data_IF_193124635948
#
_entry.id   IF_193124635948
#
_cell.length_a   1.000
_cell.length_b   1.000
_cell.length_c   1.000
_cell.angle_alpha   90.00
_cell.angle_beta   90.00
_cell.angle_gamma   90.00
#
_symmetry.space_group_name_H-M   'P 1'
#
loop_
_entity.id
_entity.type
_entity.pdbx_description
1 polymer ?
#
# COMPACT_ATOMS: atom_id res chain seq x y z
N UNK A 1 20.16 -12.41 -11.85
CA UNK A 1 20.29 -11.51 -10.82
C UNK A 1 19.77 -11.15 -9.37
N UNK A 2 20.58 -11.19 -8.30
CA UNK A 2 19.76 -11.33 -6.87
C UNK A 2 19.89 -9.83 -6.14
N UNK A 3 19.06 -9.76 -5.65
CA UNK A 3 18.89 -8.35 -4.69
C UNK A 3 18.41 -8.48 -3.78
N UNK A 4 18.40 -7.81 -2.81
CA UNK A 4 17.87 -7.55 -1.70
C UNK A 4 16.58 -6.27 -1.78
N UNK A 5 16.04 -6.78 -0.57
CA UNK A 5 14.47 -5.72 -0.51
C UNK A 5 13.84 -5.82 0.80
N UNK A 6 13.86 -4.61 0.88
CA UNK A 6 14.03 -4.16 2.49
C UNK A 6 12.68 -3.31 3.11
N UNK A 7 11.83 -3.71 3.74
CA UNK A 7 9.89 -3.11 3.73
C UNK A 7 10.23 -2.39 5.39
N UNK A 8 10.12 -1.34 5.30
CA UNK A 8 10.36 -0.78 7.04
C UNK A 8 8.55 -0.01 6.94
N UNK A 9 7.73 -0.92 7.60
CA UNK A 9 6.38 -0.13 7.98
C UNK A 9 6.37 0.28 9.64
N UNK A 10 5.12 0.52 10.07
CA UNK A 10 5.31 0.99 11.32
C UNK A 10 4.81 -0.31 12.41
N UNK A 11 4.80 -1.30 11.77
CA UNK A 11 4.10 -2.50 12.69
C UNK A 11 5.31 -3.75 12.05
N UNK A 12 6.00 -3.46 10.68
CA UNK A 12 6.36 -4.68 10.26
C UNK A 12 7.74 -3.94 9.73
N UNK A 13 8.14 -4.77 10.08
CA UNK A 13 10.23 -4.82 9.19
C UNK A 13 10.40 -6.38 8.50
N UNK A 14 10.54 -6.31 7.36
CA UNK A 14 10.81 -7.63 6.52
C UNK A 14 12.10 -6.99 5.88
N UNK A 15 13.49 -7.68 5.53
CA UNK A 15 14.51 -8.41 4.89
C UNK A 15 14.60 -9.53 3.89
N UNK A 16 14.19 -9.13 2.37
CA UNK A 16 13.88 -10.52 1.59
C UNK A 16 15.52 -10.21 0.53
N UNK A 17 15.84 -11.74 0.74
CA UNK A 17 16.52 -11.60 -0.80
C UNK A 17 15.74 -12.45 -2.16
N UNK A 18 15.92 -11.65 -3.23
CA UNK A 18 15.27 -12.19 -4.59
C UNK A 18 16.28 -12.06 -5.66
N UNK A 19 15.18 -12.67 -6.71
CA UNK A 19 15.58 -12.48 -7.96
C UNK A 19 14.65 -11.14 -8.86
N UNK A 20 15.73 -10.79 -9.92
CA UNK A 20 15.29 -9.75 -10.80
C UNK A 20 13.74 -10.35 -11.37
N UNK A 21 13.13 -11.21 -11.30
CA UNK A 21 12.15 -11.69 -11.55
C UNK A 21 11.17 -11.71 -10.61
N UNK A 22 10.87 -11.13 -9.36
CA UNK A 22 10.57 -11.12 -8.51
C UNK A 22 10.25 -12.20 -7.16
N UNK A 23 10.62 -13.29 -7.38
CA UNK A 23 10.59 -14.33 -6.77
C UNK A 23 11.66 -14.39 -5.50
N UNK A 24 10.88 -14.59 -4.47
CA UNK A 24 11.71 -13.82 -3.02
C UNK A 24 12.23 -15.59 -3.10
N UNK A 25 13.69 -15.88 -2.50
CA UNK A 25 14.06 -16.81 -2.10
C UNK A 25 14.13 -16.98 -0.64
N UNK A 26 14.69 -15.97 0.00
CA UNK A 26 14.58 -16.11 1.37
C UNK A 26 14.23 -14.61 2.51
N UNK A 27 13.33 -14.72 3.84
CA UNK A 27 12.84 -13.97 4.04
C UNK A 27 13.07 -13.89 5.58
N UNK A 28 13.53 -12.71 5.96
CA UNK A 28 13.63 -12.26 7.33
C UNK A 28 12.50 -11.67 8.20
N UNK A 29 11.86 -11.98 8.98
CA UNK A 29 10.99 -11.20 9.62
C UNK A 29 11.31 -10.60 10.64
N UNK A 30 10.90 -9.12 11.20
CA UNK A 30 10.89 -8.76 12.59
C UNK A 30 9.91 -7.70 13.24
N UNK A 31 9.47 -7.96 14.46
CA UNK A 31 8.78 -6.87 15.31
C UNK A 31 9.38 -5.89 15.41
N UNK A 32 8.10 -4.58 14.72
CA UNK A 32 9.14 -3.39 15.12
C UNK A 32 8.62 -2.98 16.71
N UNK A 33 9.74 -2.79 17.93
CA UNK A 33 9.34 -1.78 18.35
C UNK A 33 9.29 -1.08 18.50
N UNK A 34 8.47 -0.01 18.65
CA UNK A 34 8.13 1.51 18.80
C UNK A 34 8.71 2.04 19.80
N UNK A 35 8.82 1.53 20.79
CA UNK A 35 9.60 2.13 22.24
C UNK A 35 11.05 2.10 22.18
N UNK A 36 11.77 1.29 21.05
CA UNK A 36 13.27 1.28 20.61
C UNK A 36 13.28 2.67 19.40
N UNK A 37 12.03 2.70 18.47
CA UNK A 37 12.42 4.05 17.39
C UNK A 37 13.02 3.20 16.67
N UNK A 38 13.14 4.27 15.58
CA UNK A 38 13.88 3.92 14.21
C UNK A 38 15.05 3.35 14.40
N UNK A 39 16.03 3.51 15.88
CA UNK A 39 17.28 2.87 15.62
C UNK A 39 17.08 1.31 16.14
N UNK A 40 16.09 0.76 16.55
CA UNK A 40 15.87 -0.25 16.64
C UNK A 40 15.63 -1.24 15.48
N UNK A 41 15.17 -0.66 14.39
CA UNK A 41 14.99 -0.95 13.69
C UNK A 41 16.25 -0.80 12.48
N UNK A 42 16.81 -0.14 12.47
CA UNK A 42 18.18 0.25 12.12
C UNK A 42 19.19 -0.98 12.64
N UNK A 43 19.13 -1.50 13.71
CA UNK A 43 19.71 -2.30 14.43
C UNK A 43 19.41 -3.87 14.27
N UNK A 44 18.29 -4.24 13.17
CA UNK A 44 17.73 -5.10 12.90
C UNK A 44 17.92 -5.36 11.87
N UNK A 45 18.16 -4.16 11.31
CA UNK A 45 18.33 -4.42 9.52
C UNK A 45 19.55 -4.72 9.72
N UNK A 46 21.08 -3.95 10.31
CA UNK A 46 22.11 -4.11 10.19
C UNK A 46 22.68 -5.47 10.60
N UNK A 47 22.37 -6.35 11.25
CA UNK A 47 21.84 -7.49 11.85
C UNK A 47 21.80 -8.48 11.11
N UNK A 48 21.01 -8.24 10.09
CA UNK A 48 20.25 -9.57 8.95
C UNK A 48 21.44 -9.17 7.98
N UNK A 49 22.12 -8.19 7.11
CA UNK A 49 22.70 -7.76 5.94
C UNK A 49 24.14 -8.32 5.66
N UNK A 50 24.54 -8.93 6.71
CA UNK A 50 25.99 -9.85 6.68
C UNK A 50 25.87 -11.11 6.02
N UNK A 51 25.53 -11.79 6.69
CA UNK A 51 24.60 -13.17 6.61
C UNK A 51 24.28 -13.24 4.73
N UNK A 52 22.82 -12.04 4.66
CA UNK A 52 22.11 -12.40 3.33
C UNK A 52 23.17 -12.04 2.51
N UNK A 53 23.54 -10.53 2.84
CA UNK A 53 24.95 -10.21 1.37
C UNK A 53 25.58 -11.54 1.30
N UNK A 54 26.19 -12.32 2.18
CA UNK A 54 27.29 -13.37 2.03
C UNK A 54 26.70 -14.74 1.38
N UNK A 55 25.44 -15.09 1.41
CA UNK A 55 24.60 -15.83 1.15
C UNK A 55 24.55 -15.75 -0.47
N UNK A 56 23.63 -14.84 -0.23
CA UNK A 56 22.65 -14.61 -1.96
C UNK A 56 23.44 -13.59 -3.04
N UNK A 57 25.04 -12.73 -2.46
CA UNK A 57 25.78 -12.12 -3.59
C UNK A 57 24.68 -11.08 -4.05
N UNK A 58 24.15 -10.38 -3.57
CA UNK A 58 23.25 -9.52 -4.50
C UNK A 58 23.77 -8.19 -5.26
N UNK A 59 23.28 -7.64 -6.52
CA UNK A 59 24.16 -6.27 -7.08
C UNK A 59 23.81 -5.05 -6.32
N UNK A 60 22.71 -5.35 -5.77
CA UNK A 60 21.82 -3.61 -5.50
C UNK A 60 20.52 -4.00 -3.86
N UNK A 61 20.11 -3.00 -3.47
CA UNK A 61 19.03 -3.43 -1.84
C UNK A 61 17.97 -2.34 -2.94
N UNK A 62 16.87 -2.40 -2.10
CA UNK A 62 16.16 -1.66 -2.61
C UNK A 62 15.16 -1.53 -0.92
N UNK A 63 14.48 -0.60 -0.67
CA UNK A 63 13.70 -0.41 -0.18
C UNK A 63 12.26 0.68 -0.23
N UNK A 64 11.52 -0.18 -0.02
CA UNK A 64 9.98 0.11 0.49
C UNK A 64 10.05 0.85 1.81
N UNK A 65 9.68 2.57 1.80
CA UNK A 65 9.75 2.75 3.66
C UNK A 65 8.55 3.58 3.64
N UNK A 66 7.36 3.18 4.48
CA UNK A 66 6.39 3.64 4.95
C UNK A 66 6.30 5.36 5.48
N UNK A 67 6.21 6.09 4.56
CA UNK A 67 6.71 7.48 4.79
C UNK A 67 6.81 7.93 3.84
N UNK A 68 7.10 9.48 3.59
CA UNK A 68 7.49 10.44 2.52
C UNK A 68 9.34 10.14 2.48
N UNK A 69 9.95 10.05 1.23
CA UNK A 69 11.21 9.57 0.80
C UNK A 69 11.62 10.87 -0.45
N UNK A 70 12.83 11.74 -0.19
CA UNK A 70 13.40 11.93 -1.18
C UNK A 70 14.33 10.64 -1.51
N UNK A 71 13.80 10.53 -2.72
CA UNK A 71 13.83 9.35 -3.97
C UNK A 71 15.35 8.97 -4.52
N UNK A 72 15.87 10.62 -4.45
CA UNK A 72 17.09 10.79 -5.20
C UNK A 72 18.26 10.85 -4.76
N UNK A 73 17.70 10.86 -3.12
CA UNK A 73 18.97 10.73 -2.21
C UNK A 73 18.48 9.66 -1.25
N UNK A 74 17.87 8.84 -0.95
CA UNK A 74 17.05 7.90 -0.06
C UNK A 74 16.88 8.45 1.51
N UNK A 75 16.62 9.66 1.16
CA UNK A 75 16.31 10.35 2.84
C UNK A 75 15.18 10.19 3.50
N UNK A 76 15.08 10.13 4.30
CA UNK A 76 13.85 10.17 4.59
C UNK A 76 12.94 11.35 5.78
N UNK A 77 12.38 12.20 5.03
CA UNK A 77 11.47 13.14 5.16
C UNK A 77 10.91 13.38 6.70
N UNK A 78 10.08 12.25 6.85
CA UNK A 78 9.65 12.35 8.19
C UNK A 78 8.81 11.06 8.40
N UNK A 79 8.77 10.64 9.92
CA UNK A 79 8.25 9.17 10.26
C UNK A 79 6.63 9.70 11.07
N UNK A 80 5.71 9.39 10.38
CA UNK A 80 4.17 9.51 11.53
C UNK A 80 4.00 8.66 12.67
N UNK A 81 4.72 7.23 12.43
CA UNK A 81 4.51 6.05 13.21
C UNK A 81 5.42 5.91 14.52
N UNK A 82 6.77 5.97 14.01
CA UNK A 82 7.72 5.70 14.84
C UNK A 82 9.10 6.68 14.41
N UNK A 83 9.29 7.35 15.80
CA UNK A 83 10.60 8.62 16.43
C UNK A 83 11.56 7.90 15.09
N UNK A 84 12.96 8.94 14.79
CA UNK A 84 13.68 8.73 15.06
C UNK A 84 14.09 8.45 13.57
N UNK A 85 13.42 8.81 12.43
CA UNK A 85 13.52 8.55 11.14
C UNK A 85 13.55 10.23 10.46
N UNK A 86 13.57 11.61 11.07
CA UNK A 86 13.34 12.79 10.59
C UNK A 86 14.67 12.91 9.92
N UNK A 87 14.30 13.36 9.07
CA UNK A 87 15.94 13.69 8.04
C UNK A 87 16.81 12.67 7.66
N UNK A 88 16.57 11.32 7.99
CA UNK A 88 17.52 10.41 8.09
C UNK A 88 18.13 9.48 6.90
N UNK A 89 19.19 9.84 6.71
CA UNK A 89 19.86 9.29 5.40
C UNK A 89 19.81 8.02 5.08
N UNK A 90 18.57 6.89 5.01
CA UNK A 90 18.73 5.67 5.39
C UNK A 90 19.65 5.05 4.06
N UNK A 91 20.04 5.80 2.84
CA UNK A 91 20.26 5.41 1.61
C UNK A 91 21.30 5.14 1.83
N UNK A 92 22.36 6.72 2.17
CA UNK A 92 23.59 6.46 2.53
C UNK A 92 24.08 5.42 3.50
N UNK A 93 22.95 5.82 4.67
CA UNK A 93 23.28 4.94 6.38
C UNK A 93 23.57 2.72 5.72
N UNK A 94 22.65 2.56 4.54
CA UNK A 94 22.62 1.45 3.90
C UNK A 94 23.85 0.99 2.93
N UNK A 95 24.41 2.10 2.24
CA UNK A 95 25.65 2.29 1.49
C UNK A 95 26.49 1.63 1.69
N UNK A 96 26.57 2.54 3.08
CA UNK A 96 28.28 2.04 3.62
C UNK A 96 28.61 0.83 4.70
N UNK A 97 26.88 0.11 5.00
CA UNK A 97 27.22 -0.90 5.56
C UNK A 97 27.02 -2.33 4.44
N UNK A 98 26.69 -1.99 3.53
CA UNK A 98 26.50 -3.01 2.45
C UNK A 98 27.29 -2.87 1.23
N UNK A 99 27.96 -1.87 0.93
CA UNK A 99 28.84 -1.45 -0.25
C UNK A 99 28.03 -1.92 -1.53
N UNK A 100 27.09 -1.40 -1.57
CA UNK A 100 26.53 -1.72 -2.50
C UNK A 100 25.03 -0.84 -3.21
N UNK A 101 24.70 -0.73 -4.18
CA UNK A 101 23.94 0.46 -4.64
C UNK A 101 22.78 0.33 -3.83
N UNK A 102 21.71 1.31 -3.22
CA UNK A 102 21.02 1.32 -2.48
C UNK A 102 19.79 2.41 -2.92
N UNK A 103 18.39 1.76 -3.51
CA UNK A 103 17.27 2.79 -3.54
C UNK A 103 16.29 2.42 -3.04
N UNK A 104 15.68 4.01 -2.29
CA UNK A 104 15.05 3.93 -1.34
C UNK A 104 13.89 4.79 -1.78
N UNK A 105 12.59 4.12 -1.58
CA UNK A 105 11.75 4.83 -2.31
C UNK A 105 10.24 4.66 -1.06
N UNK A 106 9.19 5.53 -1.08
CA UNK A 106 7.94 5.52 -0.34
C UNK A 106 7.00 3.71 -0.60
N UNK A 107 6.38 3.06 0.27
CA UNK A 107 6.21 1.81 -0.10
C UNK A 107 5.13 1.84 -0.55
N UNK A 108 4.15 2.51 -0.54
CA UNK A 108 3.01 2.41 -2.23
C UNK A 108 4.03 2.59 -3.25
N UNK A 109 4.36 3.66 -3.05
CA UNK A 109 5.06 3.35 -4.62
C UNK A 109 6.17 1.85 -4.80
N UNK A 110 6.31 1.78 -4.07
CA UNK A 110 7.38 0.18 -4.27
C UNK A 110 5.94 -0.84 -4.59
N UNK A 111 4.89 -0.90 -3.99
CA UNK A 111 3.78 -1.75 -4.00
C UNK A 111 2.80 -1.46 -5.50
N UNK A 112 3.05 -0.45 -6.05
CA UNK A 112 2.43 -0.15 -7.08
C UNK A 112 3.65 -1.04 -7.98
N UNK A 113 4.88 -0.71 -8.27
CA UNK A 113 6.14 -0.94 -9.54
C UNK A 113 5.83 -2.75 -9.23
N UNK A 114 5.59 -3.00 -7.83
CA UNK A 114 5.87 -4.43 -7.67
C UNK A 114 4.17 -5.13 -8.38
N UNK A 115 3.38 -4.86 -8.15
CA UNK A 115 2.09 -4.50 -9.01
C UNK A 115 2.35 -4.39 -10.75
N UNK A 116 2.55 -3.60 -10.93
CA UNK A 116 2.19 -3.53 -12.19
C UNK A 116 3.89 -4.07 -13.06
N UNK A 117 4.31 -4.81 -12.84
CA UNK A 117 5.45 -5.62 -12.93
C UNK A 117 5.27 -7.00 -12.90
N UNK A 118 4.75 -7.85 -11.95
CA UNK A 118 4.90 -8.71 -11.13
C UNK A 118 3.31 -9.53 -10.97
N UNK A 119 2.23 -8.32 -10.74
CA UNK A 119 0.82 -8.48 -10.05
C UNK A 119 0.08 -8.64 -11.12
N UNK A 120 -0.91 -7.68 -10.47
CA UNK A 120 -2.62 -7.70 -11.15
C UNK A 120 -2.50 -6.73 -12.22
N UNK A 121 -1.67 -5.31 -12.27
CA UNK A 121 -1.07 -4.45 -13.10
C UNK A 121 -0.48 -5.32 -14.47
N UNK A 122 0.00 -6.19 -14.23
CA UNK A 122 0.73 -6.82 -15.20
C UNK A 122 0.58 -6.91 -16.70
N UNK A 123 1.07 -5.99 -17.75
CA UNK A 123 0.98 -5.75 -19.08
C UNK A 123 0.08 -4.67 -19.09
N UNK A 124 -0.54 -4.25 -18.33
CA UNK A 124 -1.30 -2.40 -18.47
C UNK A 124 -0.33 -1.42 -18.06
N UNK A 125 -0.47 -0.87 -19.04
CA UNK A 125 0.27 1.10 -18.90
C UNK A 125 -0.46 2.35 -19.01
N UNK A 126 -1.27 3.19 -18.30
CA UNK A 126 -0.48 3.41 -16.83
C UNK A 126 -0.97 2.59 -16.05
N UNK A 127 -0.73 1.79 -14.49
CA UNK A 127 -1.53 1.17 -13.57
C UNK A 127 -1.65 2.49 -12.43
N UNK A 128 -2.73 2.77 -11.92
CA UNK A 128 -2.70 3.49 -10.52
C UNK A 128 -2.76 2.39 -9.50
N UNK A 129 -2.08 2.24 -8.60
CA UNK A 129 -1.88 1.61 -7.44
C UNK A 129 -3.03 2.13 -6.20
N UNK A 130 -3.70 1.94 -5.17
CA UNK A 130 -4.42 2.34 -4.62
C UNK A 130 -4.29 1.49 -2.92
N UNK A 131 -3.71 2.07 -2.45
CA UNK A 131 -3.67 1.24 -1.15
C UNK A 131 -4.51 1.37 0.39
N UNK A 132 -5.78 0.78 0.77
CA UNK A 132 -6.70 1.10 1.86
C UNK A 132 -5.95 0.42 2.65
N UNK A 133 -5.51 0.50 4.07
CA UNK A 133 -5.09 0.05 4.89
C UNK A 133 -5.25 0.93 6.65
N UNK A 134 -4.76 0.97 6.80
CA UNK A 134 -4.57 1.95 8.11
C UNK A 134 -4.55 3.26 7.72
N UNK A 135 -4.03 3.85 6.62
CA UNK A 135 -4.45 4.87 6.35
C UNK A 135 -4.45 4.90 4.38
N UNK A 136 -4.64 5.73 3.47
CA UNK A 136 -5.24 5.84 2.47
C UNK A 136 -3.34 6.07 1.20
N UNK A 137 -3.15 5.57 0.95
CA UNK A 137 -1.75 5.29 -0.04
C UNK A 137 -2.06 5.64 -1.30
N UNK A 138 -1.33 6.01 -2.50
CA UNK A 138 -1.50 5.93 -3.81
C UNK A 138 0.05 5.62 -4.41
N UNK A 139 0.10 5.17 -6.08
CA UNK A 139 1.22 4.69 -6.78
C UNK A 139 0.86 4.74 -8.15
N UNK A 140 2.03 5.43 -8.91
CA UNK A 140 1.40 5.51 -10.39
C UNK A 140 2.60 4.96 -10.93
N UNK A 141 2.41 4.03 -11.74
CA UNK A 141 2.80 3.19 -12.80
C UNK A 141 2.52 3.17 -14.50
N UNK A 142 3.80 4.15 -15.02
CA UNK A 142 3.63 3.98 -16.34
C UNK A 142 4.83 3.96 -17.07
N UNK A 143 4.78 2.74 -18.31
CA UNK A 143 5.90 2.23 -19.05
C UNK A 143 7.15 1.40 -18.19
N UNK A 144 6.04 1.02 -17.40
CA UNK A 144 6.68 -0.66 -15.99
C UNK A 144 7.68 0.77 -15.23
N UNK A 145 7.84 1.90 -15.33
CA UNK A 145 8.83 3.18 -14.04
C UNK A 145 7.83 3.29 -13.58
N UNK A 146 8.31 4.05 -12.05
CA UNK A 146 7.17 5.34 -11.51
C UNK A 146 7.33 6.08 -11.52
N UNK A 147 6.25 6.84 -12.08
CA UNK A 147 5.95 8.54 -12.01
C UNK A 147 5.95 9.20 -10.71
N UNK A 148 7.19 9.85 -10.16
CA UNK A 148 7.23 10.72 -9.38
C UNK A 148 6.57 11.96 -9.22
N UNK A 149 6.87 12.54 -9.76
CA UNK A 149 5.96 13.90 -10.03
C UNK A 149 7.59 14.98 -9.33
N UNK A 150 7.03 15.84 -8.72
CA UNK A 150 8.05 16.78 -8.05
C UNK A 150 8.39 15.93 -6.71
N UNK A 151 9.56 16.27 -5.72
CA UNK A 151 9.64 15.70 -4.59
C UNK A 151 8.46 16.55 -3.92
N UNK A 152 8.04 15.71 -3.06
CA UNK A 152 8.64 14.31 -2.15
C UNK A 152 8.20 13.24 -3.47
N UNK A 153 7.02 13.50 -3.96
CA UNK A 153 7.20 12.65 -5.21
C UNK A 153 6.14 11.07 -5.17
N UNK A 154 5.44 11.33 -4.33
CA UNK A 154 4.23 10.36 -3.81
C UNK A 154 3.04 10.56 -4.42
N UNK A 155 2.10 9.64 -4.45
CA UNK A 155 0.41 10.09 -5.13
C UNK A 155 -0.24 10.01 -3.69
N UNK A 156 -0.26 10.67 -3.13
CA UNK A 156 -1.29 10.93 -1.75
C UNK A 156 -2.70 11.05 -1.88
N UNK A 157 -3.55 10.29 -2.70
CA UNK A 157 -4.63 10.10 -2.78
C UNK A 157 -5.45 10.25 -1.50
N UNK A 158 -4.86 9.68 -0.56
CA UNK A 158 -5.75 9.39 0.44
C UNK A 158 -5.79 11.58 0.90
N UNK A 159 -4.98 12.14 0.83
CA UNK A 159 -5.07 13.42 1.17
C UNK A 159 -5.92 14.54 0.07
N UNK A 160 -6.63 13.44 -1.46
CA UNK A 160 -7.63 14.66 -2.02
C UNK A 160 -8.73 14.57 -0.91
N UNK A 161 -9.10 16.16 -1.22
CA UNK A 161 -11.04 16.39 -0.45
C UNK A 161 -11.69 15.81 -1.02
N UNK A 162 -12.59 15.27 -0.20
CA UNK A 162 -14.03 14.63 -0.95
C UNK A 162 -15.16 15.67 -0.76
N UNK A 163 -14.97 16.74 0.29
CA UNK A 163 -15.57 18.22 0.45
C UNK A 163 -14.97 19.26 0.62
N UNK A 164 -15.60 20.22 0.41
CA UNK A 164 -15.14 21.34 0.99
C UNK A 164 -14.55 21.83 2.58
N UNK A 165 -15.22 21.23 3.52
CA UNK A 165 -15.58 21.39 5.17
C UNK A 165 -13.90 20.89 5.47
N UNK A 166 -13.38 20.06 4.42
CA UNK A 166 -11.94 19.57 4.88
C UNK A 166 -11.59 18.07 4.85
N UNK A 167 -13.19 17.53 4.60
CA UNK A 167 -13.18 15.68 4.72
C UNK A 167 -11.97 15.23 3.37
N UNK A 168 -11.19 14.41 3.94
CA UNK A 168 -10.49 13.84 2.54
C UNK A 168 -10.66 12.66 2.69
N UNK A 169 -10.24 11.63 1.65
CA UNK A 169 -10.05 10.28 1.36
C UNK A 169 -9.60 9.32 2.63
N UNK A 170 -8.83 9.56 3.45
CA UNK A 170 -8.49 8.68 3.79
C UNK A 170 -9.13 8.61 5.34
N UNK A 171 -10.21 9.85 5.92
CA UNK A 171 -11.20 10.38 6.83
C UNK A 171 -12.64 8.78 6.48
N UNK A 172 -12.78 8.91 5.21
CA UNK A 172 -14.09 7.47 4.88
C UNK A 172 -13.41 6.83 4.06
N UNK A 173 -12.54 6.38 3.56
CA UNK A 173 -12.24 4.74 2.82
C UNK A 173 -10.55 4.51 3.04
N UNK A 174 -10.19 5.04 4.46
CA UNK A 174 -9.27 4.31 5.44
C UNK A 174 -9.71 2.78 5.85
N UNK A 175 -8.85 2.11 6.16
CA UNK A 175 -9.99 0.78 7.19
C UNK A 175 -10.05 1.55 8.65
N UNK A 176 -9.18 2.11 9.02
CA UNK A 176 -9.41 2.95 10.25
C UNK A 176 -10.30 3.29 10.15
N UNK A 177 -10.95 4.03 8.93
CA UNK A 177 -12.45 4.69 8.82
C UNK A 177 -13.71 3.83 8.80
N UNK A 178 -13.08 2.75 7.86
CA UNK A 178 -14.39 1.45 8.21
C UNK A 178 -14.26 0.67 9.23
N UNK A 179 -13.28 0.58 9.97
CA UNK A 179 -13.41 -0.40 11.50
C UNK A 179 -14.18 0.88 12.19
N UNK A 180 -14.11 2.20 11.99
CA UNK A 180 -14.85 2.98 13.02
C UNK A 180 -16.38 2.93 12.70
N UNK A 181 -16.88 2.95 12.08
CA UNK A 181 -17.77 2.39 11.03
C UNK A 181 -18.76 1.50 11.03
N UNK A 182 -18.10 0.28 11.61
CA UNK A 182 -18.25 -1.13 11.85
C UNK A 182 -18.54 -0.80 13.09
N UNK A 183 -17.76 -0.22 14.31
CA UNK A 183 -17.93 -0.23 15.75
C UNK A 183 -19.19 0.40 15.65
N UNK A 184 -19.36 1.47 15.48
CA UNK A 184 -20.48 2.26 15.69
C UNK A 184 -21.62 2.50 15.11
N UNK A 185 -22.16 1.23 14.18
CA UNK A 185 -22.86 0.37 13.78
C UNK A 185 -23.35 -0.62 14.79
N UNK A 186 -22.46 -1.61 15.57
CA UNK A 186 -22.61 -2.36 16.13
C UNK A 186 -23.24 -2.18 17.75
N UNK A 187 -22.69 -0.55 18.15
CA UNK A 187 -23.05 -0.35 19.42
C UNK A 187 -24.11 0.45 18.72
N UNK A 188 -25.05 0.68 17.65
CA UNK A 188 -26.04 1.31 17.60
C UNK A 188 -27.30 0.26 17.17
N UNK A 189 -26.43 -0.84 16.65
CA UNK A 189 -27.45 -1.78 16.60
C UNK A 189 -27.20 -3.38 16.76
N UNK A 190 -26.87 -3.27 18.32
CA UNK A 190 -26.45 -4.47 19.05
C UNK A 190 -27.05 -5.91 19.12
N UNK A 191 -28.42 -6.54 17.73
CA UNK A 191 -28.99 -7.41 17.58
C UNK A 191 -29.12 -7.81 16.31
N UNK A 192 -27.88 -6.87 15.69
CA UNK A 192 -27.89 -7.18 14.10
C UNK A 192 -27.07 -8.18 13.66
N UNK A 193 -26.87 -8.58 12.55
CA UNK A 193 -26.00 -10.02 12.00
C UNK A 193 -24.54 -9.09 12.00
N UNK A 194 -24.27 -7.86 11.12
CA UNK A 194 -22.86 -7.35 11.96
C UNK A 194 -22.01 -7.41 13.32
N UNK A 195 -23.39 -7.38 14.56
CA UNK A 195 -23.04 -7.46 15.85
C UNK A 195 -22.68 -8.76 16.19
N UNK A 196 -23.38 -9.55 15.65
CA UNK A 196 -23.16 -11.32 16.20
C UNK A 196 -21.77 -11.95 15.28
N UNK A 197 -21.11 -11.31 14.40
CA UNK A 197 -19.80 -11.70 13.61
C UNK A 197 -19.02 -10.14 14.47
N UNK A 198 -19.31 -9.37 14.87
CA UNK A 198 -17.96 -8.77 15.73
C UNK A 198 -18.46 -9.52 16.91
N UNK A 199 -18.95 -9.87 17.76
CA UNK A 199 -18.42 -10.93 19.00
C UNK A 199 -17.96 -11.72 19.27
N UNK A 200 -17.86 -12.81 17.70
CA UNK A 200 -17.11 -13.63 17.40
C UNK A 200 -15.38 -13.55 17.37
N UNK A 201 -15.77 -12.26 17.16
CA UNK A 201 -13.88 -11.25 16.03
C UNK A 201 -14.12 -10.06 17.16
N UNK A 202 -13.04 -9.42 16.42
CA UNK A 202 -12.37 -7.78 16.93
C UNK A 202 -13.66 -7.01 16.12
N UNK A 203 -14.41 -6.02 16.28
CA UNK A 203 -15.64 -5.36 15.82
C UNK A 203 -14.57 -4.27 14.76
N UNK A 204 -14.55 -4.96 13.35
CA UNK A 204 -13.57 -4.17 12.59
C UNK A 204 -13.96 -4.70 11.26
N UNK A 205 -13.37 -4.46 10.16
CA UNK A 205 -13.92 -4.14 8.57
C UNK A 205 -13.99 -5.78 8.32
N UNK A 206 -13.26 -7.21 8.71
CA UNK A 206 -13.17 -7.87 8.72
C UNK A 206 -14.67 -8.29 8.76
N UNK A 207 -15.26 -8.06 9.75
CA UNK A 207 -16.65 -8.44 9.82
C UNK A 207 -17.63 -8.54 8.91
N UNK A 208 -17.45 -7.45 7.97
CA UNK A 208 -18.35 -6.89 6.86
C UNK A 208 -18.24 -8.14 5.71
N UNK A 209 -17.48 -9.08 5.25
CA UNK A 209 -17.46 -9.78 4.11
C UNK A 209 -18.69 -11.03 4.39
N UNK A 210 -18.47 -11.75 5.74
CA UNK A 210 -19.11 -12.62 6.33
C UNK A 210 -20.94 -12.11 6.41
N UNK A 211 -20.51 -10.79 6.96
CA UNK A 211 -21.91 -10.07 7.61
C UNK A 211 -22.99 -10.17 6.06
N UNK A 212 -22.29 -9.74 4.96
CA UNK A 212 -22.69 -9.36 3.78
C UNK A 212 -23.72 -10.83 3.47
N UNK A 213 -22.32 -11.78 3.43
CA UNK A 213 -22.77 -12.79 2.68
C UNK A 213 -24.15 -13.73 3.74
N UNK A 214 -24.53 -13.33 4.59
CA UNK A 214 -25.47 -13.24 5.28
C UNK A 214 -26.63 -12.47 5.52
N UNK A 215 -26.73 -11.73 4.20
CA UNK A 215 -27.70 -10.73 3.79
C UNK A 215 -28.03 -9.59 4.72
N UNK A 216 -26.73 -9.02 5.64
CA UNK A 216 -26.58 -7.97 6.94
C UNK A 216 -26.98 -6.75 5.75
N UNK A 217 -27.94 -5.84 5.97
CA UNK A 217 -28.21 -4.34 5.20
C UNK A 217 -27.02 -3.36 5.71
N UNK A 218 -26.95 -3.67 6.62
CA UNK A 218 -26.03 -2.38 7.47
C UNK A 218 -24.63 -2.65 7.25
N UNK A 219 -24.02 -3.41 7.23
CA UNK A 219 -22.49 -4.53 6.29
C UNK A 219 -22.47 -3.98 5.00
N UNK A 220 -23.90 -3.95 4.10
CA UNK A 220 -23.96 -3.92 2.81
C UNK A 220 -23.36 -2.25 2.85
N UNK A 221 -24.30 -1.23 3.60
CA UNK A 221 -24.30 0.25 3.28
C UNK A 221 -22.79 0.68 3.65
N UNK A 222 -22.64 -0.09 5.06
CA UNK A 222 -20.86 0.72 4.98
C UNK A 222 -19.92 0.28 4.23
N UNK A 223 -19.62 -0.76 3.48
CA UNK A 223 -19.33 -1.17 2.70
C UNK A 223 -19.44 0.00 1.03
N UNK A 224 -20.70 -0.26 0.86
CA UNK A 224 -21.13 0.50 -0.11
C UNK A 224 -20.69 2.16 0.02
N UNK A 225 -21.15 2.85 0.92
CA UNK A 225 -20.60 4.18 0.81
C UNK A 225 -18.43 4.09 1.15
N UNK A 226 -18.32 3.73 1.95
CA UNK A 226 -16.81 3.69 1.74
C UNK A 226 -16.56 3.67 -0.06
N UNK A 227 -16.70 2.55 -0.65
CA UNK A 227 -16.57 2.52 -1.89
C UNK A 227 -17.26 3.42 -2.90
N UNK A 228 -18.33 3.98 -2.52
CA UNK A 228 -18.69 5.10 -3.60
C UNK A 228 -17.65 6.05 -3.10
N UNK A 229 -17.26 6.54 -2.05
CA UNK A 229 -16.01 7.87 -2.01
C UNK A 229 -14.91 7.84 -2.70
N UNK A 230 -14.49 6.21 -1.90
CA UNK A 230 -13.23 6.00 -2.85
C UNK A 230 -13.32 5.80 -4.19
N UNK A 231 -14.65 5.49 -4.92
CA UNK A 231 -15.13 5.64 -7.07
C UNK A 231 -14.79 7.28 -6.84
N UNK A 232 -15.61 8.13 -6.24
CA UNK A 232 -15.83 9.81 -6.39
C UNK A 232 -13.86 10.07 -6.54
N UNK A 233 -13.25 9.68 -5.32
CA UNK A 233 -11.98 10.23 -5.42
C UNK A 233 -11.20 9.41 -6.36
N UNK A 234 -11.02 8.46 -7.00
CA UNK A 234 -10.63 7.89 -8.15
C UNK A 234 -10.86 8.30 -9.16
N UNK A 235 -12.05 8.89 -9.37
CA UNK A 235 -12.69 9.48 -10.93
C UNK A 235 -11.71 10.58 -11.18
N UNK A 236 -11.36 11.69 -10.18
CA UNK A 236 -10.02 12.53 -10.27
C UNK A 236 -9.12 11.61 -10.84
N UNK A 237 -8.70 10.77 -10.39
CA UNK A 237 -6.91 9.70 -10.94
C UNK A 237 -7.45 9.72 -12.58
N UNK A 238 -8.94 9.21 -12.60
CA UNK A 238 -8.80 8.75 -14.15
C UNK A 238 -8.69 9.56 -15.40
N UNK A 239 -9.98 11.02 -14.88
CA UNK A 239 -10.22 12.24 -15.07
C UNK A 239 -8.24 12.89 -15.41
N UNK A 240 -7.59 12.27 -15.07
CA UNK A 240 -6.04 13.32 -15.13
C UNK A 240 -4.95 12.47 -15.64
N UNK A 241 -5.35 10.78 -15.40
CA UNK A 241 -4.01 10.21 -15.76
C UNK A 241 -4.55 9.13 -16.29
N UNK A 242 -5.81 9.01 -16.62
CA UNK A 242 -6.56 8.04 -17.55
C UNK A 242 -5.69 6.31 -17.44
N UNK A 243 -6.03 5.82 -16.41
CA UNK A 243 -4.92 4.75 -16.06
C UNK A 243 -5.79 3.67 -16.71
N UNK A 244 -4.91 2.34 -17.28
CA UNK A 244 -6.06 1.20 -17.92
C UNK A 244 -6.18 0.13 -16.73
N UNK A 245 -5.74 0.50 -15.78
CA UNK A 245 -6.00 -0.11 -14.21
C UNK A 245 -5.72 0.43 -13.26
N UNK A 246 -6.78 0.44 -12.23
CA UNK A 246 -6.65 0.59 -10.58
C UNK A 246 -6.46 -0.69 -10.19
N UNK A 247 -5.22 -0.87 -9.59
CA UNK A 247 -5.61 -2.10 -8.45
C UNK A 247 -5.57 -1.53 -7.15
N UNK A 248 -6.19 -2.16 -5.70
CA UNK A 248 -6.70 -2.23 -4.59
C UNK A 248 -5.79 -3.11 -4.10
N UNK A 249 -4.91 -2.80 -3.26
CA UNK A 249 -4.45 -3.33 -2.35
C UNK A 249 -4.51 -2.55 -1.00
N UNK A 250 -3.81 -2.92 0.48
CA UNK A 250 -4.07 -3.03 1.78
C UNK A 250 -5.08 -3.49 2.27
N UNK A 251 -5.57 -3.46 3.70
CA UNK A 251 -6.46 -4.48 4.54
C UNK A 251 -7.62 -4.48 3.81
N UNK A 252 -8.27 -3.42 3.52
CA UNK A 252 -9.42 -3.56 2.98
C UNK A 252 -9.77 -4.60 2.31
N UNK A 253 -8.59 -4.67 1.10
CA UNK A 253 -8.68 -5.23 -0.25
C UNK A 253 -8.88 -6.94 0.18
N UNK A 254 -9.09 -7.67 1.72
CA UNK A 254 -9.09 -8.97 1.84
C UNK A 254 -10.02 -9.01 1.85
N UNK A 255 -11.34 -7.87 1.45
CA UNK A 255 -13.02 -8.31 1.47
C UNK A 255 -13.02 -9.06 0.64
N UNK A 256 -12.17 -9.10 -0.65
CA UNK A 256 -12.20 -9.68 -1.60
C UNK A 256 -13.14 -9.18 -2.96
N UNK A 257 -14.19 -9.94 -3.56
CA UNK A 257 -14.86 -9.38 -4.80
C UNK A 257 -15.83 -8.83 -4.01
N UNK A 258 -16.58 -8.45 -2.56
CA UNK A 258 -17.55 -7.92 -2.52
C UNK A 258 -17.11 -5.97 -2.26
N UNK A 259 -15.81 -5.82 -2.07
CA UNK A 259 -14.91 -4.45 -1.99
C UNK A 259 -14.65 -4.34 -3.75
N UNK A 260 -14.10 -5.19 -4.63
CA UNK A 260 -14.26 -4.91 -6.04
C UNK A 260 -15.08 -4.63 -6.83
N UNK A 261 -16.32 -5.69 -6.52
CA UNK A 261 -17.29 -5.27 -7.47
C UNK A 261 -18.25 -3.84 -7.22
N UNK A 262 -18.33 -3.82 -6.01
CA UNK A 262 -19.01 -2.26 -5.30
C UNK A 262 -18.06 -0.98 -6.22
N UNK A 263 -16.98 -0.90 -5.82
CA UNK A 263 -15.60 0.34 -6.77
C UNK A 263 -15.83 0.11 -8.34
N UNK A 264 -15.99 -1.28 -8.83
CA UNK A 264 -16.11 -0.84 -9.95
C UNK A 264 -17.58 -0.52 -10.71
N UNK A 265 -18.40 -1.27 -9.72
CA UNK A 265 -19.60 -0.24 -9.90
C UNK A 265 -20.33 0.75 -10.00
N UNK A 266 -19.36 1.49 -9.28
CA UNK A 266 -19.37 3.20 -8.51
C UNK A 266 -18.78 3.91 -9.59
N UNK A 267 -17.70 3.72 -9.97
CA UNK A 267 -16.88 4.54 -10.49
C UNK A 267 -17.16 4.90 -11.99
N UNK A 268 -17.72 4.34 -12.71
CA UNK A 268 -18.23 4.46 -14.22
C UNK A 268 -19.56 5.80 -14.00
N UNK A 269 -19.81 6.33 -12.68
CA UNK A 269 -21.09 7.45 -12.73
C UNK A 269 -20.02 8.82 -12.07
N UNK A 270 -19.05 8.65 -12.25
CA UNK A 270 -17.78 9.81 -11.64
C UNK A 270 -17.17 10.05 -12.96
N UNK A 271 -16.87 8.88 -13.69
CA UNK A 271 -16.34 9.32 -15.10
C UNK A 271 -17.17 10.54 -16.04
N UNK A 272 -15.81 10.58 -16.96
CA UNK A 272 -16.67 11.77 -18.17
C UNK A 272 -17.31 9.99 -18.80
N UNK A 273 -18.41 10.62 -20.00
CA UNK A 273 -18.70 9.44 -20.60
C UNK A 273 -17.56 9.15 -22.07
N UNK A 274 -16.92 9.98 -22.52
CA UNK A 274 -15.53 9.43 -23.64
C UNK A 274 -14.86 8.55 -22.84
N UNK A 275 -14.80 7.90 -21.60
CA UNK A 275 -13.43 7.41 -21.10
C UNK A 275 -14.19 5.93 -20.44
N UNK A 276 -15.34 5.70 -20.41
CA UNK A 276 -16.46 4.56 -20.25
C UNK A 276 -15.81 3.39 -21.12
N UNK A 277 -16.13 2.09 -20.59
CA UNK A 277 -16.60 1.88 -19.12
C UNK A 277 -15.09 2.14 -17.91
N UNK A 278 -14.36 2.85 -18.25
CA UNK A 278 -13.46 3.47 -17.13
C UNK A 278 -11.95 2.42 -17.05
N UNK A 279 -11.45 2.30 -16.37
CA UNK A 279 -10.03 1.31 -16.06
C UNK A 279 -10.79 0.44 -15.47
N UNK A 280 -10.21 -0.48 -15.70
CA UNK A 280 -10.24 -2.46 -15.18
C UNK A 280 -10.06 -1.89 -13.18
N UNK A 281 -10.60 -2.20 -12.51
CA UNK A 281 -10.79 -2.55 -11.33
C UNK A 281 -10.08 -4.06 -10.59
N UNK A 282 -8.87 -4.10 -10.42
CA UNK A 282 -8.73 -5.59 -9.60
C UNK A 282 -8.04 -5.49 -7.91
N UNK A 283 -7.97 -6.56 -7.69
CA UNK A 283 -7.52 -6.80 -6.47
C UNK A 283 -6.32 -6.58 -6.66
N UNK A 284 -5.26 -6.32 -5.36
CA UNK A 284 -3.62 -6.70 -5.46
C UNK A 284 -3.42 -8.11 -5.73
N UNK A 285 -2.79 -8.70 -6.32
CA UNK A 285 -2.30 -9.78 -7.13
C UNK A 285 -1.09 -10.51 -5.91
N UNK A 286 -0.65 -9.58 -5.65
CA UNK A 286 1.09 -9.87 -4.81
C UNK A 286 0.76 -9.98 -3.08
N UNK A 287 -0.57 -9.24 -2.33
CA UNK A 287 -0.80 -9.48 -1.05
C UNK A 287 -0.06 -8.58 -0.50
N UNK A 288 0.84 -9.18 1.20
CA UNK A 288 2.25 -8.96 1.40
C UNK A 288 2.97 -8.66 0.60
N UNK A 289 2.91 -9.11 -0.33
CA UNK A 289 4.83 -9.57 -1.43
C UNK A 289 4.47 -8.29 -2.15
N UNK A 290 3.73 -7.38 -2.21
CA UNK A 290 3.89 -6.41 -2.91
C UNK A 290 4.72 -5.24 -2.75
N UNK A 291 5.11 -5.01 -1.46
CA UNK A 291 6.16 -4.09 -1.44
C UNK A 291 7.52 -5.08 -1.51
N UNK A 292 8.04 -6.50 -1.03
CA UNK A 292 9.13 -6.70 -1.50
C UNK A 292 9.16 -7.37 -2.77
N UNK A 293 8.47 -7.92 -3.42
CA UNK A 293 8.58 -7.83 -4.93
C UNK A 293 8.38 -6.53 -5.20
N UNK A 294 7.85 -5.14 -4.79
CA UNK A 294 8.47 -4.06 -6.30
C UNK A 294 9.79 -3.73 -5.79
N UNK A 295 10.29 -3.79 -4.26
CA UNK A 295 11.92 -3.71 -3.73
C UNK A 295 12.75 -4.09 -4.90
N UNK A 296 12.31 -5.62 -4.86
CA UNK A 296 13.30 -6.12 -5.91
C UNK A 296 13.31 -5.43 -7.42
N UNK A 297 12.05 -5.21 -7.98
CA UNK A 297 11.70 -4.65 -9.40
C UNK A 297 12.49 -3.09 -9.03
N UNK A 298 12.39 -2.34 -8.29
CA UNK A 298 13.43 -1.12 -7.58
C UNK A 298 14.45 -1.08 -8.08
N UNK A 299 14.84 -2.18 -7.49
CA UNK A 299 16.72 -2.65 -7.77
C UNK A 299 16.80 -2.65 -9.44
N UNK A 300 15.72 -3.39 -10.25
CA UNK A 300 16.34 -3.89 -12.19
C UNK A 300 16.07 -2.74 -12.05
N UNK A 301 15.19 -1.99 -11.94
CA UNK A 301 14.86 -0.38 -12.88
C UNK A 301 15.62 1.03 -13.00
N UNK A 302 16.45 0.36 -11.68
CA UNK A 302 17.03 1.77 -11.47
C UNK A 302 18.91 1.53 -11.54
N UNK A 303 19.54 -0.15 -11.83
CA UNK A 303 20.64 -0.04 -12.61
C UNK A 303 20.36 0.05 -14.01
#
# INVERSE_FOLDING_TARGET
>A
MNFLAIEIGGTKLQVCAGGADGAIFERRRFAVDRAAGGEGIRTQIAGALPELIAKWKPQAIGVGYGGPVDWKTGRIKCSHHVVGWNDFPLGEWLRERASLPVFVENDANVAALGEALHGAGRGASPVFWVNSGSGVGGGLVVEGRLYHGALPGEMEIGHVRLERDGTIVEDRCSGWAVDRAVRDAVENEPRSVLARFAAEAKPDARCLAPAIAAGCAVADRILTEAMNELAFALSHVVQLLHPEIIVVGGGLSLLGEPLRARLAAALPRWIMEAFAPGPRVALAGLGEDAVPVGALALCRTSL
#
